data_IF_884769342736
#
_entry.id   IF_884769342736
#
_cell.length_a   1.000
_cell.length_b   1.000
_cell.length_c   1.000
_cell.angle_alpha   90.00
_cell.angle_beta   90.00
_cell.angle_gamma   90.00
#
_symmetry.space_group_name_H-M   'P 1'
#
loop_
_entity.id
_entity.type
_entity.pdbx_description
1 polymer ?
#
# COMPACT_ATOMS: atom_id res chain seq x y z
N UNK A 1 -51.33 -3.81 -8.15
CA UNK A 1 -49.71 -3.27 -8.60
C UNK A 1 -50.26 -1.62 -8.33
N UNK A 2 -49.19 -1.83 -7.10
CA UNK A 2 -49.58 -0.14 -6.89
C UNK A 2 -47.87 0.64 -6.36
N UNK A 3 -47.95 1.57 -7.44
CA UNK A 3 -46.65 2.50 -7.64
C UNK A 3 -46.69 3.29 -6.43
N UNK A 4 -46.54 2.47 -5.46
CA UNK A 4 -45.93 3.52 -4.02
C UNK A 4 -44.90 4.41 -4.20
N UNK A 5 -44.85 5.63 -4.56
CA UNK A 5 -43.97 6.82 -4.46
C UNK A 5 -42.37 6.66 -4.57
N UNK A 6 -42.35 6.10 -5.92
CA UNK A 6 -40.54 5.81 -6.10
C UNK A 6 -39.98 7.35 -6.75
N UNK A 7 -39.22 7.42 -5.54
CA UNK A 7 -38.48 9.04 -5.49
C UNK A 7 -37.47 8.68 -6.10
N UNK A 8 -37.11 8.20 -7.34
CA UNK A 8 -36.31 7.74 -8.01
C UNK A 8 -36.31 9.40 -8.97
N UNK A 9 -34.91 10.53 -8.18
CA UNK A 9 -34.17 11.77 -9.09
C UNK A 9 -34.58 10.76 -10.69
N UNK A 10 -34.54 11.83 -11.61
CA UNK A 10 -33.96 10.96 -13.12
C UNK A 10 -32.87 10.53 -13.18
N UNK A 11 -32.31 9.83 -13.66
CA UNK A 11 -30.80 9.05 -13.83
C UNK A 11 -30.63 8.16 -12.87
N UNK A 12 -31.26 7.93 -12.03
CA UNK A 12 -30.57 7.18 -10.39
C UNK A 12 -31.09 5.65 -10.96
N UNK A 13 -30.45 4.48 -9.84
CA UNK A 13 -30.32 2.85 -10.31
C UNK A 13 -31.83 2.98 -9.70
N UNK A 14 -32.79 1.96 -10.49
CA UNK A 14 -33.77 1.49 -9.97
C UNK A 14 -34.23 0.63 -8.93
N UNK A 15 -34.60 0.93 -7.71
CA UNK A 15 -34.94 0.54 -6.41
C UNK A 15 -34.98 -1.15 -6.45
N UNK A 16 -34.38 -1.50 -5.41
CA UNK A 16 -34.11 -3.10 -5.63
C UNK A 16 -33.93 -3.79 -4.29
N UNK A 17 -34.66 -5.06 -3.97
CA UNK A 17 -33.87 -5.65 -2.36
C UNK A 17 -32.69 -5.96 -2.59
N UNK A 18 -32.46 -6.00 -1.93
CA UNK A 18 -30.73 -6.80 -1.40
C UNK A 18 -30.43 -8.37 -2.29
N UNK A 19 -32.01 -8.98 -1.81
CA UNK A 19 -32.05 -10.60 -2.14
C UNK A 19 -32.45 -10.35 -3.51
N UNK A 20 -32.42 -9.00 -4.31
CA UNK A 20 -33.43 -9.42 -6.00
C UNK A 20 -34.86 -8.82 -5.54
N UNK A 21 -35.82 -8.44 -6.84
CA UNK A 21 -36.87 -8.31 -6.48
C UNK A 21 -36.91 -6.81 -6.26
N UNK A 22 -38.45 -6.28 -6.31
CA UNK A 22 -39.24 -4.90 -5.92
C UNK A 22 -38.82 -4.98 -4.27
N UNK A 23 -38.60 -3.65 -3.86
CA UNK A 23 -39.11 -3.44 -2.29
C UNK A 23 -40.52 -3.37 -1.95
N UNK A 24 -40.91 -4.42 -0.73
CA UNK A 24 -41.63 -4.48 -0.22
C UNK A 24 -42.12 -3.51 1.22
N UNK A 25 -42.43 -2.45 1.22
CA UNK A 25 -42.66 -1.44 1.73
C UNK A 25 -43.75 -1.92 2.84
N UNK A 26 -44.51 -2.26 2.68
CA UNK A 26 -45.92 -2.51 3.81
C UNK A 26 -45.17 -4.23 4.84
N UNK A 27 -44.76 -4.93 4.28
CA UNK A 27 -43.95 -5.85 5.17
C UNK A 27 -42.90 -5.37 5.80
N UNK A 28 -41.98 -4.28 5.81
CA UNK A 28 -41.15 -3.85 6.29
C UNK A 28 -40.49 -3.39 7.69
N UNK A 29 -40.13 -4.07 8.78
CA UNK A 29 -40.21 -3.50 10.05
C UNK A 29 -39.85 -2.42 10.59
N UNK A 30 -39.63 -1.58 9.42
CA UNK A 30 -39.19 0.01 9.39
C UNK A 30 -40.17 1.04 8.86
N UNK A 31 -41.53 0.51 8.54
CA UNK A 31 -42.64 0.99 7.82
C UNK A 31 -42.77 2.39 8.26
N UNK A 32 -42.66 2.69 9.76
CA UNK A 32 -42.98 3.55 10.24
C UNK A 32 -42.31 4.98 9.89
N UNK A 33 -40.99 4.51 9.55
CA UNK A 33 -39.97 5.58 9.00
C UNK A 33 -40.18 6.47 7.81
N UNK A 34 -41.24 5.89 7.06
CA UNK A 34 -41.90 6.29 5.94
C UNK A 34 -43.20 7.89 6.47
N UNK A 35 -43.61 7.74 7.36
CA UNK A 35 -44.19 8.91 8.04
C UNK A 35 -43.70 9.96 8.46
N UNK A 36 -41.64 9.59 8.39
CA UNK A 36 -41.67 10.95 8.51
C UNK A 36 -41.32 11.62 7.51
N UNK A 37 -41.05 13.31 7.63
CA UNK A 37 -40.78 14.28 6.88
C UNK A 37 -39.68 13.40 5.63
N UNK A 38 -39.70 13.69 4.28
CA UNK A 38 -38.78 13.52 3.60
C UNK A 38 -37.22 13.52 3.42
N UNK A 39 -36.99 14.99 4.14
CA UNK A 39 -35.61 14.82 5.11
C UNK A 39 -35.05 13.78 6.29
N UNK A 40 -35.93 12.97 6.67
CA UNK A 40 -35.41 11.84 7.55
C UNK A 40 -36.42 11.03 6.95
N UNK A 41 -37.22 9.97 6.36
CA UNK A 41 -37.83 9.51 6.26
C UNK A 41 -37.14 8.74 4.96
N UNK A 42 -37.54 7.28 5.09
CA UNK A 42 -37.48 6.09 4.44
C UNK A 42 -38.20 5.96 2.96
N UNK A 43 -37.64 5.41 1.75
CA UNK A 43 -38.25 5.21 0.71
C UNK A 43 -37.63 4.70 -0.14
N UNK A 44 -38.50 3.82 -1.10
CA UNK A 44 -38.03 3.46 -2.45
C UNK A 44 -36.94 4.44 -3.43
N UNK A 45 -36.16 4.29 -4.12
CA UNK A 45 -35.35 5.54 -4.50
C UNK A 45 -34.44 6.20 -4.09
N UNK A 46 -34.79 6.48 -2.31
CA UNK A 46 -34.20 7.84 -1.72
C UNK A 46 -33.77 7.12 -0.37
N UNK A 47 -33.91 6.98 0.32
CA UNK A 47 -33.30 5.97 1.52
C UNK A 47 -34.15 5.01 2.12
N UNK A 48 -33.35 3.52 2.02
CA UNK A 48 -33.48 2.18 2.22
C UNK A 48 -32.63 1.25 2.95
N UNK A 49 -32.92 1.19 4.04
CA UNK A 49 -31.86 -0.28 4.19
C UNK A 49 -32.33 -1.32 3.79
N UNK A 50 -33.16 -1.62 3.16
CA UNK A 50 -33.58 -3.06 2.68
C UNK A 50 -33.14 -2.78 1.34
N UNK A 51 -32.63 -1.91 0.48
CA UNK A 51 -32.18 -1.15 -0.46
C UNK A 51 -30.62 -2.39 -1.00
N UNK A 52 -30.72 -2.62 -2.38
CA UNK A 52 -29.38 -3.32 -2.56
C UNK A 52 -28.20 -2.36 -3.01
N UNK A 53 -28.57 -0.85 -2.90
CA UNK A 53 -27.78 0.20 -3.35
C UNK A 53 -26.99 0.74 -2.22
N UNK A 54 -26.30 0.78 -2.01
CA UNK A 54 -25.20 1.20 -0.76
C UNK A 54 -25.47 2.45 -0.09
N UNK A 55 -25.68 3.50 -1.09
CA UNK A 55 -25.55 4.99 -1.03
C UNK A 55 -27.34 5.04 -0.62
N UNK A 56 -28.33 4.46 -0.32
CA UNK A 56 -29.71 4.54 0.18
C UNK A 56 -29.41 4.13 1.67
N UNK A 57 -28.76 3.31 1.43
CA UNK A 57 -28.75 2.42 3.04
C UNK A 57 -27.82 3.66 4.20
N UNK A 58 -26.92 3.81 3.08
CA UNK A 58 -25.79 4.93 4.28
C UNK A 58 -26.77 6.05 4.67
N UNK A 59 -27.72 6.72 3.78
CA UNK A 59 -28.70 7.74 3.91
C UNK A 59 -29.67 7.48 5.30
N UNK A 60 -30.29 6.10 4.82
CA UNK A 60 -30.89 5.65 6.35
C UNK A 60 -30.48 6.16 7.26
N UNK A 61 -29.26 5.14 7.47
CA UNK A 61 -28.26 5.45 9.07
C UNK A 61 -28.05 5.92 9.04
N UNK A 62 -27.65 7.47 8.03
CA UNK A 62 -27.43 8.58 8.34
C UNK A 62 -28.33 9.45 9.13
N UNK A 63 -30.14 9.23 8.84
CA UNK A 63 -30.88 9.80 9.63
C UNK A 63 -31.69 8.98 11.05
N UNK A 64 -30.96 7.79 10.72
CA UNK A 64 -31.53 6.58 12.07
C UNK A 64 -30.17 5.80 12.50
N UNK A 65 -29.46 6.26 13.10
CA UNK A 65 -27.65 5.92 13.50
C UNK A 65 -28.29 5.17 14.61
N UNK A 66 -29.01 5.21 15.64
CA UNK A 66 -29.81 4.79 16.91
C UNK A 66 -30.04 3.02 16.39
N UNK A 67 -30.00 2.81 14.96
CA UNK A 67 -30.82 1.30 14.19
C UNK A 67 -29.38 0.79 14.17
N UNK A 68 -28.19 1.29 13.73
CA UNK A 68 -26.95 0.49 13.85
C UNK A 68 -26.96 -0.20 14.92
N UNK A 69 -26.51 -0.52 16.14
CA UNK A 69 -26.30 -1.08 16.99
C UNK A 69 -27.35 -2.30 16.76
N UNK A 70 -28.43 -2.40 16.34
CA UNK A 70 -29.04 -3.64 16.25
C UNK A 70 -28.75 -4.50 14.68
N UNK A 71 -27.97 -3.79 13.98
CA UNK A 71 -28.11 -4.41 12.46
C UNK A 71 -26.68 -4.64 12.04
N UNK A 72 -25.88 -5.02 13.31
CA UNK A 72 -24.58 -6.22 13.46
C UNK A 72 -24.93 -7.58 13.08
N UNK A 73 -25.71 -8.18 12.84
CA UNK A 73 -26.30 -9.24 12.62
C UNK A 73 -26.79 -9.42 11.17
N UNK A 74 -26.70 -8.52 10.85
CA UNK A 74 -27.74 -8.08 9.22
C UNK A 74 -26.96 -9.58 8.37
N UNK A 75 -28.24 -10.25 7.54
CA UNK A 75 -27.56 -10.78 6.79
C UNK A 75 -26.59 -10.31 5.71
N UNK A 76 -27.12 -9.00 4.90
CA UNK A 76 -26.68 -8.46 3.89
C UNK A 76 -25.44 -7.82 4.62
N UNK A 77 -24.25 -8.01 4.08
CA UNK A 77 -23.02 -7.31 4.29
C UNK A 77 -22.71 -6.04 4.26
N UNK A 78 -23.12 -5.62 3.06
CA UNK A 78 -22.92 -3.70 3.34
C UNK A 78 -23.99 -3.06 4.26
N UNK A 79 -25.11 -3.38 4.60
CA UNK A 79 -26.04 -3.34 5.96
C UNK A 79 -25.33 -3.24 7.16
N UNK A 80 -24.29 -4.72 7.08
CA UNK A 80 -23.81 -4.37 8.53
C UNK A 80 -22.64 -3.59 8.01
N UNK A 81 -21.74 -3.38 7.31
CA UNK A 81 -20.54 -2.40 6.91
C UNK A 81 -20.93 -1.03 7.24
N UNK A 82 -22.13 -0.62 6.27
CA UNK A 82 -22.59 0.57 7.18
C UNK A 82 -23.09 0.95 8.19
N UNK A 83 -23.69 -0.09 8.75
CA UNK A 83 -24.00 -0.12 10.40
C UNK A 83 -22.90 0.45 11.05
N UNK A 84 -21.47 -0.09 10.70
CA UNK A 84 -20.54 -0.54 11.84
C UNK A 84 -19.94 1.27 11.80
N UNK A 85 -20.25 1.92 10.57
CA UNK A 85 -19.84 3.53 10.24
C UNK A 85 -20.67 3.86 11.73
N UNK A 86 -21.61 3.69 11.83
CA UNK A 86 -22.57 4.62 12.78
C UNK A 86 -22.69 3.97 14.14
N UNK A 87 -22.30 2.45 14.42
CA UNK A 87 -22.42 2.26 15.56
C UNK A 87 -21.75 2.63 16.54
N UNK A 88 -21.72 2.68 17.97
CA UNK A 88 -20.85 2.43 18.81
C UNK A 88 -19.53 2.16 18.82
N UNK A 89 -18.55 2.35 19.45
CA UNK A 89 -17.54 1.76 19.43
C UNK A 89 -17.11 0.50 19.88
N UNK A 90 -17.85 0.57 20.99
CA UNK A 90 -17.72 -0.92 21.91
C UNK A 90 -18.41 -2.07 21.22
N UNK A 91 -19.55 -1.53 20.53
CA UNK A 91 -19.85 -3.01 20.24
C UNK A 91 -19.30 -3.52 18.64
N UNK A 92 -18.15 -2.76 17.62
CA UNK A 92 -17.90 -3.26 17.09
C UNK A 92 -16.50 -4.06 17.08
N UNK A 93 -16.46 -4.60 18.06
CA UNK A 93 -15.54 -6.27 18.43
C UNK A 93 -16.51 -7.32 17.94
N UNK A 94 -17.96 -7.16 17.77
CA UNK A 94 -18.49 -8.02 17.67
C UNK A 94 -18.41 -8.61 16.03
N UNK A 95 -18.30 -7.81 15.09
CA UNK A 95 -17.60 -7.86 13.50
C UNK A 95 -16.06 -8.07 13.36
N UNK A 96 -15.36 -8.49 14.33
CA UNK A 96 -13.92 -8.19 14.11
C UNK A 96 -13.26 -9.96 13.38
N UNK A 97 -14.27 -10.61 13.29
CA UNK A 97 -14.42 -12.12 12.74
C UNK A 97 -15.55 -12.43 11.48
N UNK A 98 -16.12 -10.67 11.33
CA UNK A 98 -17.02 -10.65 10.26
C UNK A 98 -16.58 -11.64 8.88
N UNK A 99 -17.15 -12.44 7.81
CA UNK A 99 -16.81 -13.00 7.16
C UNK A 99 -16.25 -12.09 5.75
N UNK A 100 -17.12 -10.94 5.30
CA UNK A 100 -17.01 -10.39 4.42
C UNK A 100 -15.67 -8.36 4.79
N UNK A 101 -14.98 -8.61 3.99
CA UNK A 101 -13.72 -7.87 4.11
C UNK A 101 -14.09 -6.21 4.14
N UNK A 102 -15.13 -5.65 3.28
CA UNK A 102 -15.90 -4.17 3.60
C UNK A 102 -16.12 -3.85 4.92
N UNK A 103 -16.86 -5.16 5.74
CA UNK A 103 -17.24 -5.02 7.12
C UNK A 103 -15.97 -4.69 7.64
N UNK A 104 -15.07 -5.44 8.15
CA UNK A 104 -14.04 -5.72 8.66
C UNK A 104 -12.69 -4.11 8.50
N UNK A 105 -13.09 -3.84 7.12
CA UNK A 105 -12.56 -2.54 6.32
C UNK A 105 -12.82 -1.38 7.07
N UNK A 106 -14.63 -1.61 7.21
CA UNK A 106 -15.23 -0.31 8.15
C UNK A 106 -14.60 -0.65 9.38
N UNK A 107 -14.79 -1.54 9.81
CA UNK A 107 -13.89 -1.88 11.48
C UNK A 107 -12.29 -1.21 11.66
N UNK A 108 -11.46 -1.50 10.52
CA UNK A 108 -10.22 -0.74 10.80
C UNK A 108 -9.89 -0.08 10.76
N UNK A 109 -11.32 1.09 10.13
CA UNK A 109 -11.56 2.68 10.31
C UNK A 109 -11.81 3.38 11.53
N UNK A 110 -12.40 2.54 12.52
CA UNK A 110 -13.16 3.58 13.68
C UNK A 110 -12.49 2.62 15.15
N UNK A 111 -12.11 1.29 14.88
CA UNK A 111 -11.42 0.31 15.93
C UNK A 111 -10.34 1.15 16.98
N UNK A 112 -10.26 1.21 18.35
CA UNK A 112 -9.00 1.99 18.77
C UNK A 112 -8.08 0.74 18.53
N UNK A 113 -6.43 1.83 18.58
CA UNK A 113 -5.55 1.38 18.49
C UNK A 113 -5.48 -0.70 19.25
N UNK A 114 -5.68 -0.87 20.56
CA UNK A 114 -5.63 -2.11 20.92
C UNK A 114 -6.61 -3.43 20.33
N UNK A 115 -7.74 -2.80 19.58
CA UNK A 115 -8.42 -3.82 18.77
C UNK A 115 -8.29 -3.62 18.12
N UNK A 116 -7.69 -2.58 16.99
CA UNK A 116 -6.88 -2.41 15.61
C UNK A 116 -5.96 -3.05 15.04
N UNK A 117 -4.88 -3.46 16.07
CA UNK A 117 -4.50 -4.52 16.34
C UNK A 117 -4.44 -6.34 16.06
N UNK A 118 -5.82 -6.22 16.50
CA UNK A 118 -5.93 -7.71 16.40
C UNK A 118 -6.22 -8.50 14.74
N UNK A 119 -6.11 -7.26 13.81
CA UNK A 119 -6.65 -7.41 12.08
C UNK A 119 -5.32 -7.00 11.43
N UNK A 120 -4.26 -7.14 12.08
CA UNK A 120 -3.17 -6.83 11.61
C UNK A 120 -2.69 -7.82 10.27
N UNK A 121 -2.72 -9.12 11.06
CA UNK A 121 -2.96 -10.13 10.23
C UNK A 121 -4.43 -10.93 9.36
N UNK A 122 -5.31 -9.84 8.77
CA UNK A 122 -6.31 -10.43 8.22
C UNK A 122 -5.67 -10.86 6.83
N UNK A 123 -6.82 -11.54 6.04
CA UNK A 123 -6.55 -12.66 4.71
C UNK A 123 -6.31 -11.23 3.41
N UNK A 124 -6.81 -10.76 3.53
CA UNK A 124 -7.69 -9.55 3.16
C UNK A 124 -6.56 -7.90 2.93
N UNK A 125 -6.15 -7.98 1.70
CA UNK A 125 -4.54 -7.16 1.79
C UNK A 125 -5.34 -5.25 2.16
N UNK A 126 -6.54 -5.52 1.63
CA UNK A 126 -6.43 -4.36 1.75
C UNK A 126 -7.51 -3.69 3.49
N UNK A 127 -7.26 -4.63 3.69
CA UNK A 127 -7.92 -4.51 5.18
C UNK A 127 -6.45 -4.13 5.94
N UNK A 128 -5.52 -4.77 5.68
CA UNK A 128 -3.90 -4.90 6.07
C UNK A 128 -3.04 -3.30 5.67
N UNK A 129 -3.96 -2.56 4.45
CA UNK A 129 -3.71 -1.89 4.40
C UNK A 129 -4.29 -0.87 4.88
N UNK A 130 -5.07 -1.06 5.66
CA UNK A 130 -6.43 0.11 6.04
C UNK A 130 -5.43 0.11 7.72
N UNK A 131 -4.95 -1.00 8.26
CA UNK A 131 -5.06 -1.30 9.61
C UNK A 131 -3.31 -0.63 9.37
N UNK A 132 -2.36 -0.94 8.89
CA UNK A 132 -1.13 -0.02 8.82
C UNK A 132 -1.47 1.24 8.70
N UNK A 133 -1.79 1.84 7.58
CA UNK A 133 -2.26 3.30 7.94
C UNK A 133 -2.56 4.16 9.30
N UNK A 134 -3.37 2.92 10.05
CA UNK A 134 -3.79 3.46 11.38
C UNK A 134 -2.88 2.85 12.15
N UNK A 135 -2.20 1.79 12.29
CA UNK A 135 -1.74 1.08 13.85
C UNK A 135 -0.83 2.09 14.14
N UNK A 136 -0.10 2.41 15.39
CA UNK A 136 0.69 2.66 16.00
C UNK A 136 2.31 2.14 15.66
N UNK A 137 3.11 3.06 15.32
CA UNK A 137 4.14 2.69 14.89
C UNK A 137 4.65 1.31 15.88
N UNK A 138 5.05 0.98 17.33
CA UNK A 138 5.13 -0.16 18.03
C UNK A 138 4.16 -1.21 17.47
N UNK A 139 2.83 -1.46 17.16
CA UNK A 139 1.85 -2.01 16.42
C UNK A 139 2.92 -2.76 15.31
N UNK A 140 2.94 -1.71 14.10
CA UNK A 140 3.57 -1.89 13.10
C UNK A 140 4.36 -2.84 12.97
N UNK A 141 5.54 -3.32 14.26
CA UNK A 141 6.01 -4.62 14.23
C UNK A 141 5.82 -5.69 13.53
N UNK A 142 4.16 -6.18 14.08
CA UNK A 142 4.04 -7.27 13.70
C UNK A 142 3.57 -7.72 12.19
N UNK A 143 3.72 -6.38 11.28
CA UNK A 143 3.65 -6.47 9.72
C UNK A 143 4.98 -6.87 8.89
N UNK A 144 6.28 -6.75 9.60
CA UNK A 144 7.24 -7.28 9.15
C UNK A 144 7.35 -8.21 8.43
N UNK A 145 6.88 -9.06 8.81
CA UNK A 145 7.04 -10.39 7.99
C UNK A 145 5.74 -10.74 7.20
N UNK A 146 5.06 -9.80 6.89
CA UNK A 146 3.69 -9.72 5.49
C UNK A 146 4.38 -10.43 4.82
N UNK A 147 3.57 -11.09 3.70
CA UNK A 147 3.76 -12.07 2.69
C UNK A 147 3.56 -11.11 1.49
N UNK A 148 3.01 -10.08 1.43
CA UNK A 148 2.91 -9.23 0.35
C UNK A 148 4.13 -8.16 0.77
N UNK A 149 5.12 -8.19 -0.46
CA UNK A 149 6.39 -7.12 -0.30
C UNK A 149 5.87 -5.49 -0.23
N UNK A 150 5.18 -4.89 -0.69
CA UNK A 150 4.28 -3.86 -0.80
C UNK A 150 3.86 -3.24 0.77
N UNK A 151 3.85 -4.67 1.37
CA UNK A 151 3.02 -4.29 2.90
C UNK A 151 4.54 -3.72 3.66
N UNK A 152 5.63 -5.14 3.51
CA UNK A 152 6.96 -4.79 4.10
C UNK A 152 7.42 -3.68 3.82
N UNK A 153 7.67 -3.13 2.23
CA UNK A 153 8.06 -1.27 2.07
C UNK A 153 7.04 -0.68 3.08
N UNK A 154 5.84 -0.97 2.86
CA UNK A 154 4.93 0.31 3.87
C UNK A 154 5.67 0.45 5.03
N UNK A 155 5.62 -0.79 5.71
CA UNK A 155 6.05 -1.05 6.72
C UNK A 155 7.68 -0.45 6.99
N UNK A 156 8.50 -0.63 6.05
CA UNK A 156 9.68 0.14 6.11
C UNK A 156 9.74 1.70 6.26
N UNK A 157 8.56 2.23 5.43
CA UNK A 157 8.56 3.28 5.55
C UNK A 157 7.96 4.23 6.83
N UNK A 158 7.52 3.44 7.77
CA UNK A 158 6.89 3.94 9.14
C UNK A 158 7.40 3.19 10.28
N UNK A 159 7.97 2.57 9.84
CA UNK A 159 8.97 1.70 11.08
C UNK A 159 9.75 2.53 11.94
N UNK A 160 9.98 2.73 13.11
CA UNK A 160 11.02 3.54 13.85
C UNK A 160 12.57 3.00 13.58
N UNK A 161 13.06 3.99 13.39
CA UNK A 161 14.52 3.95 12.77
C UNK A 161 15.75 2.68 13.53
N UNK A 162 15.15 2.55 14.76
CA UNK A 162 15.93 1.79 15.73
C UNK A 162 15.38 0.09 15.30
N UNK A 163 14.10 0.25 14.69
CA UNK A 163 14.14 -1.12 14.37
C UNK A 163 14.01 -1.57 13.36
N UNK A 164 14.20 -0.71 12.14
CA UNK A 164 14.77 -1.10 10.63
C UNK A 164 15.53 -1.72 10.52
N UNK A 165 16.50 -2.22 11.16
CA UNK A 165 17.84 -3.49 11.12
C UNK A 165 17.32 -4.59 11.54
N UNK A 166 15.62 -5.18 11.88
CA UNK A 166 15.62 -6.52 12.22
C UNK A 166 15.14 -6.88 10.79
N UNK A 167 15.02 -6.07 9.20
CA UNK A 167 14.33 -6.36 8.36
C UNK A 167 15.63 -6.32 7.00
N UNK A 168 16.88 -5.80 7.62
CA UNK A 168 18.28 -5.85 6.34
C UNK A 168 17.93 -7.54 5.80
N UNK A 169 17.94 -8.35 6.17
CA UNK A 169 17.70 -9.05 5.57
C UNK A 169 16.28 -9.74 4.46
N UNK A 170 15.05 -8.91 4.14
CA UNK A 170 14.00 -9.15 3.62
C UNK A 170 14.62 -9.68 2.12
N UNK A 171 13.79 -10.40 1.74
CA UNK A 171 13.93 -11.40 0.35
C UNK A 171 13.87 -10.22 -0.93
N UNK A 172 12.94 -9.29 -1.06
CA UNK A 172 12.61 -8.28 -2.00
C UNK A 172 13.45 -7.46 -1.46
N UNK A 173 13.96 -6.90 -3.20
CA UNK A 173 14.59 -6.12 -3.43
C UNK A 173 14.27 -4.90 -3.05
N UNK A 174 13.19 -4.21 -3.24
CA UNK A 174 12.32 -3.00 -3.42
C UNK A 174 12.07 -2.83 -1.82
N UNK A 175 12.21 -3.63 -1.02
CA UNK A 175 12.30 -3.83 0.36
C UNK A 175 13.71 -3.33 0.82
N UNK A 176 14.93 -3.52 0.95
CA UNK A 176 16.05 -3.50 0.78
C UNK A 176 16.67 -2.36 0.14
N UNK A 177 15.65 -1.47 -0.82
CA UNK A 177 16.55 -0.47 -1.02
C UNK A 177 15.58 0.95 -0.42
N UNK A 178 14.42 0.27 0.35
CA UNK A 178 14.22 1.51 1.14
C UNK A 178 14.63 1.15 2.76
N UNK A 179 14.96 0.05 2.80
CA UNK A 179 15.76 0.49 3.98
C UNK A 179 17.14 0.68 4.21
N UNK A 180 17.76 0.53 2.77
CA UNK A 180 19.43 1.42 2.20
C UNK A 180 18.48 3.06 2.67
N UNK A 181 17.54 3.52 1.66
CA UNK A 181 17.20 4.96 2.42
C UNK A 181 17.06 5.51 3.03
N UNK A 182 16.53 5.01 4.33
CA UNK A 182 15.99 5.00 6.07
C UNK A 182 16.90 4.19 6.77
N UNK A 183 18.11 3.72 6.85
CA UNK A 183 18.73 3.30 7.58
C UNK A 183 20.33 3.91 8.37
N UNK A 184 20.02 3.85 9.41
CA UNK A 184 21.55 4.98 9.78
C UNK A 184 22.61 4.31 10.51
N UNK A 185 23.69 4.53 10.36
CA UNK A 185 24.78 4.08 10.98
C UNK A 185 25.07 3.66 12.13
N UNK A 186 25.44 2.45 12.81
CA UNK A 186 25.85 1.76 11.87
C UNK A 186 25.73 0.49 11.29
N UNK A 187 23.75 0.57 10.94
CA UNK A 187 23.44 -0.48 10.34
C UNK A 187 23.29 -0.65 8.85
N UNK A 188 23.09 0.88 8.26
CA UNK A 188 23.92 1.14 7.06
C UNK A 188 25.21 0.28 5.85
N UNK A 189 25.71 0.41 7.11
CA UNK A 189 27.38 -0.68 6.86
C UNK A 189 26.97 -1.82 6.71
N UNK A 190 26.11 -2.61 7.45
CA UNK A 190 25.50 -4.16 7.15
C UNK A 190 24.60 -4.31 6.12
N UNK A 191 24.72 -3.60 5.16
CA UNK A 191 23.94 -3.63 3.72
C UNK A 191 24.65 -3.17 2.85
N UNK A 192 25.97 -3.23 2.72
CA UNK A 192 26.74 -2.41 1.94
C UNK A 192 27.41 -3.83 0.89
N UNK A 193 27.11 -4.55 1.35
CA UNK A 193 27.55 -6.15 0.71
C UNK A 193 26.51 -6.68 -0.02
N UNK A 194 24.87 -6.28 0.07
CA UNK A 194 23.62 -6.64 -0.66
C UNK A 194 23.64 -7.39 -2.09
N UNK A 195 23.37 -8.22 -2.31
CA UNK A 195 23.25 -8.91 -3.24
C UNK A 195 22.96 -7.97 -5.10
N UNK A 196 21.87 -6.80 -4.75
CA UNK A 196 21.57 -6.16 -5.75
C UNK A 196 22.37 -4.76 -5.51
N UNK A 197 23.01 -4.41 -6.87
CA UNK A 197 23.78 -3.47 -7.65
C UNK A 197 22.83 -2.26 -6.92
N UNK A 198 21.48 -2.00 -6.95
CA UNK A 198 20.65 -0.63 -6.84
C UNK A 198 20.81 -0.52 -5.12
N UNK A 199 20.93 -1.49 -4.26
CA UNK A 199 20.74 -1.20 -3.45
C UNK A 199 22.53 -1.01 -2.73
N UNK A 200 22.81 -1.70 -3.07
CA UNK A 200 24.41 -0.98 -3.26
C UNK A 200 25.12 0.39 -3.28
N UNK A 201 24.47 0.89 -4.70
CA UNK A 201 24.38 2.44 -5.03
C UNK A 201 23.34 3.50 -3.88
N UNK A 202 22.90 2.83 -3.67
CA UNK A 202 21.77 3.61 -2.36
C UNK A 202 22.78 3.74 -1.22
N UNK A 203 23.71 2.71 -0.63
CA UNK A 203 24.54 2.86 0.27
C UNK A 203 25.47 3.40 -0.34
N UNK A 204 26.14 3.53 -1.18
CA UNK A 204 27.23 4.51 -1.77
C UNK A 204 26.87 6.00 -1.45
N UNK A 205 25.58 6.56 -1.89
CA UNK A 205 25.05 7.70 -1.93
C UNK A 205 24.96 8.15 -0.27
N UNK A 206 24.55 7.11 0.62
CA UNK A 206 24.64 7.42 1.92
C UNK A 206 25.84 7.42 2.79
N UNK A 207 26.79 6.57 2.60
CA UNK A 207 27.76 6.30 3.21
C UNK A 207 28.74 7.68 3.66
N UNK A 208 29.16 7.65 4.77
CA UNK A 208 29.95 8.69 4.94
C UNK A 208 31.43 8.05 4.09
N UNK A 209 32.13 9.78 3.38
CA UNK A 209 32.89 9.49 2.72
C UNK A 209 34.23 8.93 2.86
N UNK A 210 34.75 8.51 3.90
CA UNK A 210 35.84 7.87 4.77
C UNK A 210 35.11 6.41 4.89
N UNK A 211 33.84 5.78 4.22
CA UNK A 211 33.78 4.48 4.31
C UNK A 211 33.48 4.02 2.71
N UNK A 212 33.82 5.03 2.07
CA UNK A 212 33.23 4.90 0.39
C UNK A 212 34.14 3.60 -0.12
N UNK A 213 35.37 3.80 0.73
CA UNK A 213 36.97 2.45 0.28
C UNK A 213 36.23 0.59 -0.01
N UNK A 214 35.38 0.87 0.63
CA UNK A 214 34.31 -0.42 1.20
C UNK A 214 33.76 -1.21 -0.40
N UNK A 215 33.44 0.22 -0.50
CA UNK A 215 32.55 0.30 -2.11
C UNK A 215 33.62 0.41 -3.76
N UNK A 216 34.86 0.63 -3.25
CA UNK A 216 35.59 1.14 -4.48
C UNK A 216 35.77 0.01 -5.34
N UNK A 217 35.71 -0.79 -4.90
CA UNK A 217 36.08 -2.17 -6.34
C UNK A 217 34.42 -3.39 -6.50
N UNK A 218 33.30 -2.42 -6.26
CA UNK A 218 31.98 -2.98 -6.97
C UNK A 218 32.15 -3.38 -8.01
N UNK A 219 31.47 -4.88 -8.21
CA UNK A 219 31.23 -5.24 -9.79
C UNK A 219 30.71 -4.04 -10.86
N UNK A 220 29.73 -3.83 -10.10
CA UNK A 220 28.65 -2.74 -10.96
C UNK A 220 29.15 -1.51 -10.92
N UNK A 221 29.31 -0.89 -12.00
CA UNK A 221 30.09 0.50 -12.48
C UNK A 221 29.55 1.91 -11.86
N UNK A 222 28.00 1.75 -11.45
CA UNK A 222 27.23 2.61 -11.09
C UNK A 222 27.39 2.57 -9.68
N UNK A 223 27.87 2.04 -8.78
CA UNK A 223 28.43 2.05 -7.49
C UNK A 223 29.65 2.59 -7.46
N UNK A 224 30.70 2.25 -8.17
CA UNK A 224 32.03 2.68 -8.04
C UNK A 224 31.96 4.04 -8.83
N UNK A 225 30.55 4.63 -9.71
CA UNK A 225 31.12 5.71 -9.98
C UNK A 225 30.33 6.69 -8.76
N UNK A 226 29.28 6.38 -7.83
CA UNK A 226 28.77 6.95 -7.20
C UNK A 226 30.30 7.02 -5.59
N UNK A 227 31.11 6.14 -5.84
CA UNK A 227 32.07 6.00 -5.04
C UNK A 227 33.14 7.03 -5.48
N UNK A 228 33.31 7.07 -6.81
CA UNK A 228 34.67 8.11 -7.63
C UNK A 228 33.78 9.56 -7.12
N UNK A 229 32.52 9.97 -7.47
CA UNK A 229 31.91 11.00 -7.49
C UNK A 229 31.74 11.56 -5.39
N UNK A 230 31.83 11.12 -4.69
CA UNK A 230 31.93 10.91 -3.49
C UNK A 230 33.19 11.34 -2.86
N UNK A 231 34.08 9.81 -2.96
CA UNK A 231 35.52 9.73 -2.55
C UNK A 231 36.21 10.74 -2.77
N UNK A 232 37.58 10.59 -1.64
CA UNK A 232 38.27 11.34 -2.13
C UNK A 232 39.94 10.99 -1.63
N UNK A 233 41.14 11.67 -1.59
CA UNK A 233 42.28 10.97 -1.72
C UNK A 233 42.11 9.67 -2.48
N UNK A 234 43.04 8.54 -1.23
CA UNK A 234 42.78 7.30 -1.80
C UNK A 234 42.30 6.55 -2.65
N UNK A 235 41.14 6.79 -2.31
CA UNK A 235 39.50 6.26 -3.30
C UNK A 235 39.41 6.70 -4.76
N UNK A 236 39.63 8.52 -4.93
CA UNK A 236 39.48 8.55 -6.05
C UNK A 236 41.36 8.31 -6.65
N UNK A 237 42.43 8.49 -6.34
CA UNK A 237 43.71 7.65 -7.10
C UNK A 237 43.53 6.09 -7.02
N UNK A 238 42.67 5.16 -6.60
CA UNK A 238 42.35 4.01 -7.14
C UNK A 238 41.51 3.80 -8.15
N UNK A 239 40.80 4.60 -8.77
CA UNK A 239 40.08 4.49 -9.66
C UNK A 239 40.23 5.29 -11.30
N UNK A 240 41.44 6.25 -10.89
CA UNK A 240 41.79 6.65 -12.10
C UNK A 240 42.13 5.34 -13.84
N UNK A 241 41.87 4.35 -13.19
CA UNK A 241 42.96 3.55 -14.04
C UNK A 241 41.46 2.71 -14.30
N UNK A 242 39.89 2.93 -13.54
CA UNK A 242 38.78 2.04 -14.08
C UNK A 242 37.96 2.06 -15.54
N UNK A 243 37.79 1.02 -15.61
CA UNK A 243 37.60 -0.09 -16.71
C UNK A 243 36.06 1.44 -17.64
N UNK A 244 35.12 1.77 -16.88
CA UNK A 244 34.18 2.43 -16.86
C UNK A 244 34.86 3.98 -17.14
N UNK A 245 34.88 4.67 -18.14
CA UNK A 245 35.17 5.75 -18.68
C UNK A 245 34.53 6.78 -17.83
N UNK A 246 33.07 6.59 -17.46
CA UNK A 246 32.28 7.83 -16.66
C UNK A 246 33.13 7.20 -14.82
N UNK A 247 33.61 6.32 -14.35
CA UNK A 247 34.33 6.26 -13.49
C UNK A 247 35.22 6.77 -12.88
N UNK A 248 36.18 7.04 -14.30
CA UNK A 248 37.41 7.58 -14.03
C UNK A 248 37.13 9.18 -13.69
N UNK A 249 36.26 9.42 -14.67
CA UNK A 249 35.63 11.06 -14.95
C UNK A 249 34.36 11.57 -14.39
N UNK A 250 34.03 11.16 -13.15
CA UNK A 250 32.56 11.12 -12.44
C UNK A 250 32.55 12.76 -12.80
N UNK A 251 31.06 13.27 -13.52
CA UNK A 251 30.49 14.35 -13.47
C UNK A 251 29.64 14.71 -12.66
N UNK A 252 29.35 15.71 -12.26
CA UNK A 252 28.58 16.05 -11.30
C UNK A 252 26.63 15.91 -11.18
N UNK A 253 26.81 15.56 -12.72
CA UNK A 253 25.47 14.65 -12.97
C UNK A 253 25.14 13.23 -13.62
N UNK A 254 24.86 12.45 -12.69
CA UNK A 254 24.51 10.96 -13.32
C UNK A 254 23.84 10.79 -14.44
N UNK A 255 25.44 9.63 -15.29
CA UNK A 255 24.26 9.10 -16.85
C UNK A 255 23.39 8.65 -16.40
N UNK A 256 22.11 9.01 -17.46
CA UNK A 256 20.62 8.61 -17.84
C UNK A 256 21.07 7.27 -17.86
N UNK A 257 20.27 6.28 -17.46
CA UNK A 257 20.54 4.48 -16.88
C UNK A 257 20.09 4.15 -18.50
N UNK A 258 19.73 5.11 -19.29
CA UNK A 258 19.42 4.42 -21.04
C UNK A 258 20.89 4.72 -21.95
N UNK A 259 21.67 5.52 -21.27
CA UNK A 259 23.03 5.80 -22.53
C UNK A 259 24.10 4.61 -22.76
N UNK A 260 24.28 3.71 -21.80
CA UNK A 260 25.42 2.69 -21.91
C UNK A 260 24.90 1.83 -23.20
N UNK A 261 23.94 1.66 -24.02
CA UNK A 261 24.22 0.91 -25.31
C UNK A 261 25.15 1.42 -25.73
N UNK A 262 25.20 2.33 -26.51
CA UNK A 262 26.24 3.37 -27.29
C UNK A 262 27.55 3.01 -27.34
N UNK A 263 28.20 2.53 -25.80
CA UNK A 263 29.31 2.77 -25.93
C UNK A 263 29.90 0.66 -26.14
N UNK A 264 28.74 -0.07 -26.16
CA UNK A 264 29.40 -1.51 -26.96
C UNK A 264 28.93 -1.72 -28.37
N UNK A 265 28.58 -0.62 -29.17
CA UNK A 265 28.50 -1.49 -30.32
C UNK A 265 29.31 -0.88 -31.17
N UNK A 266 30.33 0.10 -31.34
CA UNK A 266 31.33 0.41 -31.77
C UNK A 266 32.75 -0.48 -32.07
N UNK A 267 32.47 -1.57 -31.40
CA UNK A 267 33.92 -2.95 -31.44
C UNK A 267 33.49 -3.97 -32.09
N UNK A 268 32.68 -3.95 -32.50
CA UNK A 268 31.99 -5.32 -33.92
C UNK A 268 31.92 -4.89 -35.22
N UNK A 269 32.21 -3.93 -35.89
CA UNK A 269 32.17 -4.20 -37.40
C UNK A 269 33.39 -3.72 -37.68
N UNK A 270 34.34 -4.83 -37.71
CA UNK A 270 35.18 -5.59 -38.42
C UNK A 270 35.73 -6.51 -38.23
N UNK A 271 34.86 -7.97 -39.03
CA UNK A 271 35.81 -9.02 -39.13
C UNK A 271 34.27 -9.85 -39.89
N UNK A 272 33.96 -9.62 -41.16
CA UNK A 272 33.49 -10.67 -42.04
C UNK A 272 33.02 -10.36 -43.62
N UNK A 273 34.41 -10.18 -44.31
CA UNK A 273 34.30 -10.01 -45.76
C UNK A 273 34.69 -10.95 -45.93
N UNK A 274 34.24 -11.43 -46.61
CA UNK A 274 34.24 -12.96 -48.05
C UNK A 274 33.56 -14.49 -47.26
N UNK A 275 32.87 -14.92 -47.75
CA UNK A 275 33.06 -16.05 -48.95
C UNK A 275 32.16 -16.25 -49.72
N UNK A 276 32.13 -16.26 -51.28
CA UNK A 276 31.15 -16.48 -52.24
C UNK A 276 31.28 -17.59 -52.83
N UNK A 277 30.02 -18.38 -52.60
CA UNK A 277 29.56 -19.60 -54.33
C UNK A 277 29.01 -20.74 -53.25
N UNK A 278 28.08 -21.72 -54.02
CA UNK A 278 27.32 -22.49 -53.71
C UNK A 278 26.33 -22.34 -54.29
#
# INVERSE_FOLDING_TARGET
>A
MSVENVRVPGGDIAPRHWQGGPLDCAGCGYVRFRELPAEHGCGPGHACMQDAYARRIERFFHWHPELANKQLAHPYFEVRAIAASHTDVFCLPALLGDPDEMVRLQLALRLPQAQLARLIYDPHREVRIRVAQRVSPAALVGMRGDSDYGMRKWVVQRLPLALLPQMIGDADRVVRMRLAERLDMPALLRIADDSEAEVRRIVAERLPATLLSRLAFDPDWRVRWEVARRGAGEIVASLVDDVDEVVRAPRAEAPAAGEVANLMTTGQTQRSAGVKHG
#
